data_IF_413784382522
#
_entry.id   IF_413784382522
#
_cell.length_a   1.000
_cell.length_b   1.000
_cell.length_c   1.000
_cell.angle_alpha   90.00
_cell.angle_beta   90.00
_cell.angle_gamma   90.00
#
_symmetry.space_group_name_H-M   'P 1'
#
loop_
_entity.id
_entity.type
_entity.pdbx_description
1 polymer ?
#
# COMPACT_ATOMS: atom_id res chain seq x y z
N UNK A 1 -22.35 -19.16 0.70
CA UNK A 1 -21.68 -18.29 -0.45
C UNK A 1 -21.01 -18.10 -0.78
N UNK A 2 -19.79 -17.08 0.29
CA UNK A 2 -18.44 -16.56 0.40
C UNK A 2 -17.64 -17.83 0.94
N UNK A 3 -18.00 -18.63 1.94
CA UNK A 3 -17.60 -20.34 1.72
C UNK A 3 -17.50 -20.79 0.72
N UNK A 4 -18.50 -20.60 -0.13
CA UNK A 4 -18.34 -21.51 -1.71
C UNK A 4 -17.42 -20.51 -2.37
N UNK A 5 -16.42 -19.87 -2.15
CA UNK A 5 -15.43 -18.85 -3.07
C UNK A 5 -16.14 -17.95 -3.57
N UNK A 6 -17.81 -17.74 -3.67
CA UNK A 6 -18.08 -16.62 -4.16
C UNK A 6 -18.07 -15.36 -4.17
N UNK A 7 -17.95 -14.06 -4.93
CA UNK A 7 -17.58 -12.79 -4.64
C UNK A 7 -19.21 -12.17 -4.41
N UNK A 8 -19.43 -10.85 -3.34
CA UNK A 8 -20.02 -10.39 -2.71
C UNK A 8 -20.08 -8.80 -3.71
N UNK A 9 -20.89 -8.42 -4.34
CA UNK A 9 -20.56 -7.55 -5.04
C UNK A 9 -19.22 -6.78 -5.44
N UNK A 10 -19.76 -5.19 -5.48
CA UNK A 10 -18.23 -4.40 -5.88
C UNK A 10 -17.94 -4.66 -7.18
N UNK A 11 -16.72 -3.69 -7.55
CA UNK A 11 -16.27 -3.87 -8.33
C UNK A 11 -15.11 -4.50 -8.38
N UNK A 12 -14.54 -5.44 -9.73
CA UNK A 12 -13.52 -6.15 -9.97
C UNK A 12 -12.29 -5.40 -9.23
N UNK A 13 -12.24 -4.57 -9.90
CA UNK A 13 -10.56 -3.93 -9.33
C UNK A 13 -9.89 -3.93 -11.24
N UNK A 14 -8.63 -3.28 -11.45
CA UNK A 14 -7.74 -3.46 -12.43
C UNK A 14 -7.17 -5.03 -12.46
N UNK A 15 -6.98 -5.78 -13.83
CA UNK A 15 -6.50 -7.02 -14.03
C UNK A 15 -7.51 -8.02 -13.59
N UNK A 16 -8.55 -8.19 -13.28
CA UNK A 16 -10.06 -8.79 -12.88
C UNK A 16 -11.00 -8.52 -13.64
N UNK A 17 -11.88 -9.56 -13.60
CA UNK A 17 -13.64 -9.51 -13.75
C UNK A 17 -14.22 -10.10 -13.29
N UNK A 18 -15.62 -9.46 -13.24
CA UNK A 18 -16.89 -10.08 -12.47
C UNK A 18 -16.99 -11.25 -13.60
N UNK A 19 -17.45 -12.93 -13.49
CA UNK A 19 -18.23 -13.41 -14.71
C UNK A 19 -19.49 -14.16 -13.43
N UNK A 20 -20.39 -14.01 -13.76
CA UNK A 20 -21.31 -15.08 -13.19
C UNK A 20 -21.48 -16.51 -13.50
N UNK A 21 -21.66 -17.15 -12.77
CA UNK A 21 -21.63 -18.42 -12.66
C UNK A 21 -22.92 -19.12 -12.59
N UNK A 22 -23.94 -19.55 -12.88
CA UNK A 22 -24.97 -20.38 -12.94
C UNK A 22 -24.63 -21.79 -11.25
N UNK A 23 -25.61 -22.25 -11.25
CA UNK A 23 -25.87 -23.04 -10.18
C UNK A 23 -24.79 -24.00 -10.30
N UNK A 24 -24.92 -24.88 -11.37
CA UNK A 24 -24.02 -25.64 -11.69
C UNK A 24 -22.43 -25.38 -12.13
N UNK A 25 -22.38 -24.19 -11.47
CA UNK A 25 -20.81 -23.06 -11.38
C UNK A 25 -20.50 -22.87 -13.41
N UNK A 26 -21.76 -23.04 -13.96
CA UNK A 26 -21.05 -22.55 -15.62
C UNK A 26 -21.10 -21.17 -15.54
N UNK A 27 -19.83 -20.57 -16.45
CA UNK A 27 -19.61 -19.06 -16.74
C UNK A 27 -20.98 -18.49 -17.99
N UNK A 28 -21.09 -17.42 -17.24
CA UNK A 28 -22.47 -17.27 -18.47
C UNK A 28 -22.29 -15.70 -18.87
N UNK A 29 -20.18 -15.51 -19.23
CA UNK A 29 -19.85 -14.56 -19.66
C UNK A 29 -19.29 -13.09 -18.14
N UNK A 30 -18.70 -12.53 -18.97
CA UNK A 30 -18.36 -11.46 -18.37
C UNK A 30 -19.32 -10.72 -18.08
N UNK A 31 -19.05 -9.67 -16.75
CA UNK A 31 -19.84 -8.41 -16.65
C UNK A 31 -19.05 -7.02 -16.95
N UNK A 32 -19.39 -6.11 -17.56
CA UNK A 32 -19.07 -5.18 -18.11
C UNK A 32 -19.53 -4.22 -16.58
N UNK A 33 -18.47 -2.90 -16.87
CA UNK A 33 -18.60 -2.15 -15.55
C UNK A 33 -20.09 -1.22 -15.20
N UNK A 34 -20.60 -1.79 -13.61
CA UNK A 34 -22.05 -1.57 -13.27
C UNK A 34 -23.07 -2.34 -13.47
N UNK A 35 -22.65 -3.51 -14.35
CA UNK A 35 -23.38 -4.73 -15.08
C UNK A 35 -23.70 -5.84 -13.16
N UNK A 36 -25.18 -5.74 -13.43
CA UNK A 36 -25.20 -6.83 -12.53
C UNK A 36 -26.21 -8.07 -13.43
N UNK A 37 -25.77 -9.32 -12.64
CA UNK A 37 -25.69 -10.73 -13.06
C UNK A 37 -27.47 -10.34 -13.16
N UNK A 38 -27.99 -11.11 -14.14
CA UNK A 38 -29.39 -11.28 -14.78
C UNK A 38 -30.21 -11.76 -13.33
N UNK A 39 -29.74 -13.06 -12.88
CA UNK A 39 -30.34 -13.95 -12.03
C UNK A 39 -29.97 -13.71 -10.74
N UNK A 40 -30.94 -13.70 -9.40
CA UNK A 40 -29.98 -13.68 -8.14
C UNK A 40 -30.10 -14.66 -7.88
N UNK A 41 -30.14 -16.00 -8.21
CA UNK A 41 -29.48 -17.38 -8.19
C UNK A 41 -27.69 -17.22 -8.45
N UNK A 42 -27.65 -16.73 -9.70
CA UNK A 42 -26.06 -17.11 -10.46
C UNK A 42 -25.66 -16.26 -8.91
N UNK A 43 -24.47 -17.21 -9.00
CA UNK A 43 -22.81 -16.77 -8.57
C UNK A 43 -22.37 -15.71 -9.17
N UNK A 44 -20.84 -15.27 -8.25
CA UNK A 44 -20.10 -14.47 -9.19
C UNK A 44 -18.98 -14.89 -8.40
N UNK A 45 -17.89 -15.00 -9.94
CA UNK A 45 -16.47 -15.37 -9.38
C UNK A 45 -15.84 -14.07 -10.12
N UNK A 46 -14.22 -14.15 -9.33
CA UNK A 46 -13.76 -12.97 -10.27
C UNK A 46 -12.67 -14.24 -10.86
N UNK A 47 -12.28 -13.48 -12.59
CA UNK A 47 -11.43 -14.21 -13.64
C UNK A 47 -10.67 -13.53 -13.92
N UNK A 48 -9.51 -13.61 -14.41
CA UNK A 48 -8.31 -12.90 -14.88
C UNK A 48 -9.19 -11.65 -15.84
N UNK A 49 -8.69 -10.54 -16.00
CA UNK A 49 -9.12 -9.53 -17.09
C UNK A 49 -8.31 -9.79 -18.71
N UNK A 50 -8.12 -8.36 -19.21
CA UNK A 50 -7.87 -8.69 -20.43
C UNK A 50 -6.07 -8.40 -20.46
N UNK A 51 -4.75 -9.28 -21.33
CA UNK A 51 -3.98 -9.76 -21.24
C UNK A 51 -3.60 -8.08 -20.71
N UNK A 52 -3.74 -7.49 -21.30
CA UNK A 52 -2.73 -6.02 -21.07
C UNK A 52 -2.76 -5.49 -19.08
N UNK A 53 -3.89 -5.19 -19.17
CA UNK A 53 -4.08 -5.31 -17.59
C UNK A 53 -3.62 -6.44 -16.38
N UNK A 54 -3.78 -7.59 -17.14
CA UNK A 54 -3.20 -8.65 -16.07
C UNK A 54 -1.30 -8.25 -16.20
N UNK A 55 -0.82 -7.90 -17.42
CA UNK A 55 0.51 -7.56 -17.54
C UNK A 55 0.98 -5.92 -16.55
N UNK A 56 -0.08 -5.27 -16.73
CA UNK A 56 0.44 -3.95 -15.66
C UNK A 56 -0.11 -4.19 -14.23
N UNK A 57 -0.38 -5.64 -13.95
CA UNK A 57 -0.98 -5.73 -12.72
C UNK A 57 0.80 -6.48 -12.38
N UNK A 58 0.75 -7.44 -13.47
CA UNK A 58 2.43 -8.13 -13.13
C UNK A 58 3.41 -7.10 -13.14
N UNK A 59 3.69 -5.97 -13.79
CA UNK A 59 4.90 -4.91 -13.64
C UNK A 59 4.68 -4.54 -12.34
N UNK A 60 3.49 -4.02 -11.86
CA UNK A 60 3.30 -2.88 -10.71
C UNK A 60 3.93 -4.33 -9.20
N UNK A 61 4.10 -5.67 -9.58
CA UNK A 61 4.68 -6.48 -8.64
C UNK A 61 5.94 -6.18 -8.88
N UNK A 62 6.41 -6.33 -9.79
CA UNK A 62 7.86 -6.87 -10.50
C UNK A 62 8.61 -5.44 -9.87
N UNK A 63 7.80 -3.99 -10.19
CA UNK A 63 8.43 -2.89 -9.53
C UNK A 63 8.61 -2.41 -8.70
N UNK A 64 7.57 -2.91 -7.65
CA UNK A 64 7.59 -3.07 -6.47
C UNK A 64 8.69 -4.03 -5.52
N UNK A 65 8.67 -5.46 -6.30
CA UNK A 65 9.44 -6.18 -5.41
C UNK A 65 10.86 -6.41 -5.86
N UNK A 66 10.72 -6.36 -7.25
CA UNK A 66 12.27 -6.40 -7.68
C UNK A 66 13.44 -5.08 -7.66
N UNK A 67 12.34 -4.49 -8.06
CA UNK A 67 13.35 -3.13 -8.56
C UNK A 67 12.99 -1.89 -7.09
N UNK A 68 12.33 -2.15 -6.03
CA UNK A 68 12.27 -1.67 -5.00
C UNK A 68 11.55 -0.26 -4.43
N UNK A 69 10.44 -0.31 -5.70
CA UNK A 69 10.21 1.41 -6.15
C UNK A 69 8.98 1.54 -5.18
N UNK A 70 8.49 2.32 -4.44
CA UNK A 70 7.50 3.16 -3.81
C UNK A 70 6.17 3.51 -4.69
N UNK A 71 4.99 2.51 -4.03
CA UNK A 71 3.57 2.88 -4.64
C UNK A 71 3.84 4.13 -5.07
N UNK A 72 4.15 5.39 -4.83
CA UNK A 72 3.70 6.49 -5.57
C UNK A 72 4.27 6.85 -6.79
N UNK A 73 6.02 6.50 -6.95
CA UNK A 73 6.71 6.60 -8.03
C UNK A 73 5.61 5.31 -9.29
N UNK A 74 5.47 3.93 -8.86
CA UNK A 74 4.81 3.36 -9.76
C UNK A 74 3.56 3.75 -10.25
N UNK A 75 2.54 4.44 -9.62
CA UNK A 75 1.86 5.26 -10.22
C UNK A 75 2.35 6.13 -10.84
N UNK A 76 3.10 6.83 -11.22
CA UNK A 76 3.45 8.12 -11.81
C UNK A 76 4.02 7.58 -12.97
N UNK A 77 4.84 6.56 -12.70
CA UNK A 77 5.16 6.33 -14.27
C UNK A 77 4.13 5.16 -14.94
N UNK A 78 3.42 4.77 -14.47
CA UNK A 78 2.39 4.47 -15.13
C UNK A 78 1.06 5.48 -15.92
N UNK A 79 1.10 6.26 -14.95
CA UNK A 79 0.03 7.94 -15.63
C UNK A 79 1.41 8.56 -16.62
N UNK A 80 2.58 8.13 -16.82
CA UNK A 80 3.24 8.63 -17.49
C UNK A 80 3.36 8.12 -19.07
N UNK A 81 3.15 6.18 -19.00
CA UNK A 81 2.84 5.86 -19.48
C UNK A 81 1.65 5.90 -20.45
N UNK A 82 0.52 6.85 -20.13
CA UNK A 82 -0.64 6.94 -20.87
C UNK A 82 -1.31 5.94 -20.32
N UNK A 83 -1.08 4.67 -19.35
CA UNK A 83 -1.88 4.03 -19.19
C UNK A 83 -3.51 3.78 -18.66
N UNK A 84 -4.25 3.65 -18.86
CA UNK A 84 -6.13 3.88 -17.94
C UNK A 84 -5.73 2.95 -17.09
N UNK A 85 -6.43 3.09 -16.38
CA UNK A 85 -6.81 1.97 -15.43
C UNK A 85 -7.91 1.19 -16.04
N UNK A 86 -8.52 -0.26 -15.66
CA UNK A 86 -9.14 -0.88 -16.24
C UNK A 86 -10.95 0.19 -15.80
N UNK A 87 -10.84 1.05 -14.69
CA UNK A 87 -12.05 2.08 -14.66
C UNK A 87 -11.82 3.37 -15.80
N UNK A 88 -10.91 3.60 -16.47
CA UNK A 88 -10.63 4.90 -17.35
C UNK A 88 -10.17 6.03 -16.11
N UNK A 89 -9.75 5.50 -15.39
CA UNK A 89 -9.32 6.48 -14.59
C UNK A 89 -7.78 6.57 -14.10
N UNK A 90 -6.86 7.63 -13.97
CA UNK A 90 -5.52 7.90 -13.66
C UNK A 90 -5.04 7.19 -12.36
N UNK A 91 -3.66 6.50 -12.78
CA UNK A 91 -3.19 5.50 -11.22
C UNK A 91 -2.71 6.36 -10.42
N UNK A 92 -3.74 5.90 -9.20
CA UNK A 92 -2.93 6.24 -7.95
C UNK A 92 -2.40 5.45 -6.94
N UNK A 93 -1.48 6.34 -6.21
CA UNK A 93 -0.76 5.32 -4.94
C UNK A 93 -2.16 4.38 -4.24
N UNK A 94 -3.02 5.29 -4.05
CA UNK A 94 -4.04 3.73 -3.13
C UNK A 94 -4.35 3.14 -3.91
N UNK A 95 -4.17 2.93 -5.38
CA UNK A 95 -5.06 1.75 -6.32
C UNK A 95 -3.93 1.03 -6.40
N UNK A 96 -2.30 1.39 -6.71
CA UNK A 96 -1.28 0.43 -6.31
C UNK A 96 -1.20 -0.17 -5.48
N UNK A 97 -1.16 0.41 -4.06
CA UNK A 97 -1.58 -0.36 -2.59
C UNK A 97 -2.89 -1.00 -2.37
N UNK A 98 -3.37 -0.76 -3.04
CA UNK A 98 -4.73 -2.02 -3.13
C UNK A 98 -4.18 -3.24 -3.81
N UNK A 99 -3.88 -3.15 -4.75
CA UNK A 99 -2.91 -4.32 -6.01
C UNK A 99 -2.03 -4.89 -5.29
N UNK A 100 -1.36 -4.32 -4.19
CA UNK A 100 -0.04 -4.74 -3.44
C UNK A 100 -0.84 -5.99 -2.48
N UNK A 101 -1.86 -4.99 -2.13
CA UNK A 101 -2.61 -5.85 -0.51
C UNK A 101 -3.77 -6.79 -0.77
N UNK A 102 -3.98 -6.71 -1.90
CA UNK A 102 -5.79 -7.44 -2.09
C UNK A 102 -5.22 -8.81 -2.60
N UNK A 103 -5.95 -10.05 -1.24
CA UNK A 103 -5.71 -11.20 -1.50
C UNK A 103 -6.68 -12.08 -2.73
N UNK A 104 -7.11 -11.12 -3.63
CA UNK A 104 -7.97 -11.83 -5.18
C UNK A 104 -7.01 -11.89 -5.75
N UNK A 105 -5.61 -10.64 -5.95
CA UNK A 105 -4.80 -11.12 -6.90
C UNK A 105 -3.59 -12.83 -7.00
N UNK A 106 -3.88 -13.31 -6.11
CA UNK A 106 -3.65 -14.76 -5.74
C UNK A 106 -4.85 -15.61 -5.86
N UNK A 107 -5.91 -15.33 -6.10
CA UNK A 107 -6.70 -16.19 -6.54
C UNK A 107 -7.80 -16.39 -4.89
N UNK A 108 -7.65 -15.84 -4.27
CA UNK A 108 -8.34 -15.93 -2.83
C UNK A 108 -9.27 -14.58 -2.48
N UNK A 109 -10.35 -15.49 -1.97
CA UNK A 109 -11.76 -14.26 -1.94
C UNK A 109 -11.89 -14.32 -0.20
N UNK A 110 -11.67 -13.25 0.34
CA UNK A 110 -11.55 -12.34 1.76
C UNK A 110 -12.79 -11.82 1.53
N UNK A 111 -13.47 -11.92 2.36
CA UNK A 111 -14.98 -11.29 3.01
C UNK A 111 -15.25 -11.15 4.00
N UNK A 112 -15.97 -10.31 4.98
CA UNK A 112 -16.46 -9.63 6.08
C UNK A 112 -15.51 -8.83 6.95
N UNK A 113 -14.05 -8.36 5.99
CA UNK A 113 -12.95 -7.31 6.54
C UNK A 113 -13.41 -6.15 7.46
N UNK A 114 -14.50 -5.64 6.58
CA UNK A 114 -15.10 -4.16 7.35
C UNK A 114 -17.04 -4.37 7.24
N UNK A 115 -17.53 -4.59 8.18
CA UNK A 115 -19.31 -4.00 8.41
C UNK A 115 -19.78 -2.65 8.58
N UNK A 116 -21.20 -2.51 7.44
CA UNK A 116 -21.96 -1.41 7.94
C UNK A 116 -22.96 -1.50 7.74
N UNK A 117 -23.26 -1.21 9.11
CA UNK A 117 -24.74 -1.89 9.68
C UNK A 117 -25.94 -1.07 9.27
N UNK A 118 -26.90 -0.64 8.83
CA UNK A 118 -27.76 0.65 8.67
C UNK A 118 -27.83 1.07 10.23
N UNK A 119 -27.54 2.53 10.33
CA UNK A 119 -27.66 2.97 11.20
C UNK A 119 -26.53 2.93 12.45
N UNK A 120 -25.56 2.18 11.94
CA UNK A 120 -24.28 2.02 12.69
C UNK A 120 -23.33 2.41 11.89
N UNK A 121 -21.89 3.08 12.82
CA UNK A 121 -20.74 2.94 12.31
C UNK A 121 -20.25 2.03 11.70
N UNK A 122 -19.20 2.22 10.55
CA UNK A 122 -18.58 1.57 9.81
C UNK A 122 -17.22 0.79 10.72
N UNK A 123 -17.36 -0.49 11.32
CA UNK A 123 -16.49 -1.43 12.33
C UNK A 123 -15.10 -2.49 10.91
N UNK A 124 -14.07 -2.18 11.61
CA UNK A 124 -12.93 -2.94 10.73
C UNK A 124 -13.79 -4.50 11.79
N UNK A 125 -13.59 -5.34 11.13
CA UNK A 125 -14.11 -6.80 12.13
C UNK A 125 -12.51 -7.56 12.30
N UNK A 126 -12.37 -8.18 13.41
CA UNK A 126 -11.07 -9.19 13.85
C UNK A 126 -11.20 -10.22 12.27
N UNK A 127 -9.83 -10.75 12.55
CA UNK A 127 -9.29 -11.93 11.54
C UNK A 127 -10.71 -12.78 11.88
N UNK A 128 -11.17 -13.51 13.09
CA UNK A 128 -12.16 -14.63 13.63
C UNK A 128 -13.14 -14.28 12.85
N UNK A 129 -13.79 -13.23 12.44
CA UNK A 129 -14.75 -12.94 12.07
C UNK A 129 -14.74 -12.75 9.96
N UNK A 130 -13.34 -12.88 9.73
CA UNK A 130 -13.10 -12.95 8.38
C UNK A 130 -13.80 -14.34 7.50
N UNK A 131 -14.54 -14.23 6.35
CA UNK A 131 -14.79 -15.38 5.69
C UNK A 131 -13.46 -15.47 4.41
N UNK A 132 -13.07 -16.45 4.50
CA UNK A 132 -11.96 -16.62 3.24
C UNK A 132 -12.02 -18.21 2.78
N UNK A 133 -11.57 -18.33 1.50
CA UNK A 133 -11.76 -19.45 0.64
C UNK A 133 -10.39 -19.18 -0.21
N UNK A 134 -9.27 -20.16 0.13
CA UNK A 134 -8.10 -20.22 -0.51
C UNK A 134 -8.43 -20.62 -1.82
N UNK A 135 -8.15 -19.81 -2.94
CA UNK A 135 -8.05 -20.63 -4.49
C UNK A 135 -9.60 -20.43 -5.02
N UNK A 136 -10.01 -19.78 -4.75
CA UNK A 136 -11.19 -19.20 -5.01
C UNK A 136 -11.34 -18.85 -6.64
N UNK A 137 -10.42 -18.21 -6.94
CA UNK A 137 -10.42 -17.77 -8.67
C UNK A 137 -9.50 -18.20 -9.24
N UNK A 138 -8.71 -17.95 -10.67
CA UNK A 138 -7.29 -17.68 -10.86
C UNK A 138 -6.61 -16.81 -10.66
N UNK A 139 -5.66 -17.02 -10.11
CA UNK A 139 -4.20 -16.40 -9.56
C UNK A 139 -3.90 -15.01 -11.14
N UNK A 140 -3.68 -13.88 -10.76
CA UNK A 140 -2.96 -13.13 -11.59
C UNK A 140 -1.57 -12.85 -11.53
N UNK A 141 -1.21 -13.13 -9.94
CA UNK A 141 0.19 -13.11 -9.92
C UNK A 141 0.21 -14.54 -8.53
N UNK A 142 1.86 -14.18 -9.00
CA UNK A 142 2.27 -15.51 -8.02
C UNK A 142 1.82 -15.79 -6.23
N UNK A 143 1.66 -16.47 -5.52
CA UNK A 143 1.63 -16.52 -4.47
C UNK A 143 3.27 -15.65 -3.82
N UNK A 144 4.14 -16.21 -4.25
CA UNK A 144 5.34 -15.60 -3.87
C UNK A 144 5.65 -14.05 -3.82
N UNK A 145 5.76 -13.64 -5.06
CA UNK A 145 5.52 -11.96 -5.24
C UNK A 145 4.24 -11.64 -4.12
N UNK A 146 3.54 -11.72 -4.02
CA UNK A 146 1.85 -11.55 -2.97
C UNK A 146 2.95 -11.53 -1.78
N UNK A 147 3.51 -12.12 -1.00
CA UNK A 147 3.78 -12.32 0.13
C UNK A 147 5.08 -11.57 0.83
N UNK A 148 5.95 -11.63 -0.95
CA UNK A 148 7.25 -10.57 -0.62
C UNK A 148 6.50 -9.23 -0.56
N UNK A 149 6.11 -8.72 -1.14
CA UNK A 149 5.44 -7.24 -1.48
C UNK A 149 4.52 -7.01 -0.03
N UNK A 150 3.37 -7.90 0.20
CA UNK A 150 3.09 -7.33 1.88
C UNK A 150 4.22 -7.46 2.56
N UNK A 151 4.86 -8.38 3.14
CA UNK A 151 6.57 -8.18 3.71
C UNK A 151 6.88 -7.09 3.91
N UNK A 152 7.68 -6.55 2.33
CA UNK A 152 7.97 -4.83 1.94
C UNK A 152 6.95 -3.84 2.60
N UNK A 153 5.63 -4.23 2.43
CA UNK A 153 5.19 -2.99 2.86
C UNK A 153 4.83 -3.11 4.35
N UNK A 154 4.57 -4.38 5.30
CA UNK A 154 4.60 -4.32 6.57
C UNK A 154 6.31 -3.90 7.24
N UNK A 155 7.11 -4.32 6.84
CA UNK A 155 8.32 -3.75 6.88
C UNK A 155 8.63 -2.01 6.75
N UNK A 156 7.81 -1.65 5.82
CA UNK A 156 7.93 -0.07 5.42
C UNK A 156 6.85 0.34 6.08
N UNK A 157 5.93 0.16 6.29
CA UNK A 157 4.51 0.28 7.78
C UNK A 157 4.58 0.03 8.77
N UNK A 158 5.68 -0.72 9.41
CA UNK A 158 6.59 -0.77 10.89
C UNK A 158 6.34 0.81 11.07
N UNK A 159 5.57 0.84 12.15
CA UNK A 159 5.97 2.48 13.08
C UNK A 159 6.80 2.04 14.34
N UNK A 160 7.94 2.45 13.63
CA UNK A 160 8.99 2.35 14.71
C UNK A 160 9.01 2.70 15.90
N UNK A 161 9.57 2.26 17.04
CA UNK A 161 9.70 2.19 18.48
C UNK A 161 10.43 3.39 19.07
N UNK A 162 10.19 3.97 19.79
CA UNK A 162 11.10 5.68 20.13
C UNK A 162 12.71 5.24 20.34
N UNK A 163 12.73 3.98 20.76
CA UNK A 163 14.49 3.45 20.67
C UNK A 163 14.74 2.84 19.43
N UNK A 164 14.39 2.19 18.59
CA UNK A 164 13.82 1.62 17.34
C UNK A 164 14.63 3.03 16.27
N UNK A 165 13.95 4.33 16.41
CA UNK A 165 14.30 5.40 15.70
C UNK A 165 15.49 6.36 16.27
N UNK A 166 15.80 6.00 17.85
CA UNK A 166 17.11 6.03 18.32
C UNK A 166 18.40 5.45 18.11
N UNK A 167 18.12 4.30 17.72
CA UNK A 167 19.52 3.12 17.14
C UNK A 167 19.48 3.79 15.52
N UNK A 168 18.64 3.86 14.99
CA UNK A 168 19.22 4.44 13.50
C UNK A 168 19.67 5.33 13.73
N UNK A 169 19.40 6.85 14.64
CA UNK A 169 20.16 7.82 14.80
C UNK A 169 21.62 7.33 14.92
N UNK A 170 22.15 6.64 15.85
CA UNK A 170 23.27 5.91 16.37
C UNK A 170 23.91 5.29 15.35
N UNK A 171 23.48 4.15 14.53
CA UNK A 171 23.70 3.93 13.08
C UNK A 171 24.44 5.47 12.34
N UNK A 172 23.71 6.64 11.56
CA UNK A 172 23.80 7.07 11.13
C UNK A 172 25.31 8.38 11.98
N UNK A 173 25.19 8.33 13.07
CA UNK A 173 26.18 8.81 13.76
C UNK A 173 27.58 8.61 13.72
N UNK A 174 27.69 7.20 13.90
CA UNK A 174 29.14 6.14 13.66
C UNK A 174 29.41 6.46 12.22
N UNK A 175 28.50 6.64 11.27
CA UNK A 175 29.48 6.79 9.54
C UNK A 175 29.35 8.56 9.33
N UNK A 176 28.57 9.24 10.27
CA UNK A 176 29.05 10.82 10.24
C UNK A 176 28.89 11.72 10.94
N UNK A 177 29.99 12.08 11.30
CA UNK A 177 30.27 12.58 12.96
C UNK A 177 29.37 14.02 13.42
N UNK A 178 28.72 14.20 12.27
CA UNK A 178 27.93 15.50 12.30
C UNK A 178 26.59 15.04 12.06
N UNK A 179 25.41 15.17 13.22
CA UNK A 179 24.08 15.36 12.63
C UNK A 179 23.52 16.04 12.33
N UNK A 180 22.44 16.61 11.21
CA UNK A 180 22.01 17.40 10.63
C UNK A 180 20.27 16.93 10.09
N UNK A 181 19.34 18.17 10.06
CA UNK A 181 18.08 17.28 9.26
C UNK A 181 18.45 17.07 8.16
N UNK A 182 19.15 17.88 7.18
CA UNK A 182 19.45 17.27 5.80
C UNK A 182 20.04 16.01 5.60
N UNK A 183 20.94 15.59 6.40
CA UNK A 183 21.52 14.14 6.64
C UNK A 183 20.84 12.76 7.22
N UNK A 184 19.77 13.49 7.43
CA UNK A 184 19.31 12.59 8.28
C UNK A 184 17.65 12.19 6.87
N UNK A 185 17.59 13.39 6.23
CA UNK A 185 16.52 13.10 5.08
C UNK A 185 17.34 12.22 4.28
N UNK A 186 18.24 12.50 3.89
CA UNK A 186 19.22 11.95 2.86
C UNK A 186 19.46 10.48 3.16
N UNK A 187 19.77 10.60 3.92
CA UNK A 187 19.84 8.59 5.04
C UNK A 187 18.87 7.92 4.39
N UNK A 188 19.19 6.85 3.55
CA UNK A 188 18.59 5.78 3.23
C UNK A 188 17.98 4.85 4.32
N UNK A 189 16.09 4.53 4.41
CA UNK A 189 16.15 3.61 5.69
C UNK A 189 15.87 4.73 6.99
N UNK A 190 16.23 6.29 7.07
CA UNK A 190 16.04 6.81 8.14
C UNK A 190 14.70 7.00 8.14
N UNK A 191 13.37 7.62 9.03
CA UNK A 191 12.39 8.23 9.14
C UNK A 191 12.86 9.87 8.75
N UNK A 192 12.50 10.91 8.69
CA UNK A 192 12.30 11.56 8.06
C UNK A 192 13.00 12.75 9.40
N UNK A 193 13.59 13.65 9.09
CA UNK A 193 13.57 14.85 10.00
C UNK A 193 12.41 15.21 10.96
N UNK A 194 11.16 15.46 10.14
CA UNK A 194 10.20 15.80 10.72
C UNK A 194 9.51 14.62 11.33
N UNK A 195 9.48 13.42 10.77
CA UNK A 195 9.35 12.38 11.81
C UNK A 195 9.86 12.22 13.23
N UNK A 196 10.87 12.14 13.18
CA UNK A 196 11.99 12.94 14.53
C UNK A 196 11.65 14.35 15.85
N UNK A 197 11.07 14.80 14.78
CA UNK A 197 10.64 16.15 15.24
C UNK A 197 9.12 15.95 15.95
N UNK A 198 8.05 14.79 15.28
CA UNK A 198 6.79 15.08 15.90
C UNK A 198 6.82 14.03 16.86
N UNK A 199 7.93 12.75 16.81
CA UNK A 199 7.80 12.02 17.98
C UNK A 199 8.81 12.79 19.41
N UNK A 200 9.71 12.97 18.82
CA UNK A 200 10.58 13.72 20.36
C UNK A 200 10.68 15.04 20.46
N UNK A 201 9.73 15.82 19.54
CA UNK A 201 9.43 17.34 19.86
C UNK A 201 10.09 18.30 19.52
N UNK A 202 11.74 17.93 19.50
CA UNK A 202 12.78 18.45 18.68
C UNK A 202 13.70 17.43 18.24
N UNK A 203 14.24 17.83 17.11
CA UNK A 203 15.55 17.31 16.53
C UNK A 203 16.68 17.30 17.56
N UNK A 204 16.91 18.38 18.75
CA UNK A 204 18.46 17.98 19.74
C UNK A 204 17.63 17.17 20.60
N UNK A 205 16.26 16.99 20.77
CA UNK A 205 15.69 15.91 21.85
C UNK A 205 16.28 14.46 21.43
N UNK A 206 15.90 14.50 20.14
CA UNK A 206 16.43 13.13 19.51
C UNK A 206 17.66 12.54 19.32
N UNK A 207 18.41 14.13 19.24
CA UNK A 207 20.17 13.84 18.66
C UNK A 207 20.58 13.45 20.34
N UNK A 208 20.44 14.34 22.08
CA UNK A 208 20.80 13.49 22.75
C UNK A 208 19.95 12.56 23.18
N UNK A 209 19.02 11.60 22.99
CA UNK A 209 18.93 10.31 22.93
C UNK A 209 19.55 9.36 22.26
N UNK A 210 20.38 9.90 21.41
CA UNK A 210 21.58 9.00 20.19
C UNK A 210 22.68 9.52 20.87
N UNK A 211 22.90 10.25 22.08
CA UNK A 211 24.26 10.26 22.56
C UNK A 211 25.17 11.68 21.83
N UNK A 212 24.24 12.31 21.09
CA UNK A 212 25.06 13.57 20.31
C UNK A 212 24.50 14.81 20.89
N UNK A 213 25.26 15.57 21.37
CA UNK A 213 25.18 16.70 21.92
C UNK A 213 26.07 17.85 20.48
N UNK A 214 24.77 18.57 20.00
CA UNK A 214 25.82 19.93 18.63
C UNK A 214 26.08 20.46 19.75
N UNK A 215 27.23 21.29 19.77
CA UNK A 215 28.27 22.12 20.46
C UNK A 215 27.62 23.68 20.49
N UNK A 216 26.56 23.52 19.42
CA UNK A 216 25.97 25.30 19.79
C UNK A 216 24.52 25.36 19.84
N UNK A 217 23.78 25.60 20.78
CA UNK A 217 22.58 25.52 21.05
C UNK A 217 21.45 26.24 20.74
N UNK A 218 22.08 27.27 19.23
CA UNK A 218 20.91 28.25 18.77
C UNK A 218 20.72 28.44 17.28
N UNK A 219 22.81 27.99 16.49
CA UNK A 219 22.90 28.35 15.16
C UNK A 219 21.99 27.44 14.78
N UNK A 220 21.81 26.20 14.99
CA UNK A 220 21.33 25.41 13.92
C UNK A 220 19.71 25.49 13.69
N UNK A 221 19.01 25.90 14.16
CA UNK A 221 17.69 26.16 14.28
C UNK A 221 16.96 27.27 13.37
N UNK A 222 18.22 28.08 12.99
CA UNK A 222 17.95 29.59 12.03
C UNK A 222 18.76 28.92 10.98
N UNK A 223 19.77 28.05 10.54
CA UNK A 223 19.47 27.61 9.24
C UNK A 223 18.49 27.00 8.46
N UNK A 224 18.09 26.20 9.25
CA UNK A 224 16.59 25.60 8.70
C UNK A 224 15.48 26.28 8.60
N UNK A 225 15.28 27.28 9.38
CA UNK A 225 14.02 27.85 9.43
C UNK A 225 14.48 29.39 8.23
N UNK A 226 15.58 29.15 7.79
CA UNK A 226 16.42 30.40 6.88
C UNK A 226 15.54 29.88 5.53
N UNK A 227 16.22 28.26 4.97
CA UNK A 227 16.22 27.78 4.12
C UNK A 227 14.88 26.96 4.16
N UNK A 228 13.94 27.05 4.90
CA UNK A 228 12.22 26.80 4.88
C UNK A 228 11.95 28.16 4.45
N UNK A 229 12.03 29.27 4.90
CA UNK A 229 10.92 30.35 4.13
C UNK A 229 12.32 31.05 2.80
N UNK A 230 13.17 30.28 2.50
CA UNK A 230 12.96 30.20 1.14
C UNK A 230 12.76 29.64 0.26
N UNK A 231 12.76 28.54 0.14
CA UNK A 231 11.96 27.57 -0.29
C UNK A 231 10.09 27.49 -0.35
N UNK A 232 9.80 28.14 0.56
CA UNK A 232 8.12 27.84 0.39
C UNK A 232 8.31 29.85 1.04
N UNK A 233 8.26 31.34 -0.03
CA UNK A 233 7.40 32.12 0.14
C UNK A 233 6.13 32.33 0.42
N UNK A 234 5.72 32.60 0.98
CA UNK A 234 3.84 33.34 1.42
C UNK A 234 3.23 33.64 0.28
#
# INVERSE_FOLDING_TARGET
MIELGYRQGGPAGSGVRRMPADQAGRPKGVLGRGEQKSLQTDRVVLVPGPDQEVATVRSIYQAFVRDGRREHEIARDLQARGEPTGSGRPWTRGMVHEILTNEKYVGDNVYNRVSFKPKRKRVRNPPAMWVRHDGAFDAVVDPQSFFTARGILQERGRRLTDEEMVERLRGLLATRPHLTAGAIDAADGLPSSSAYRARFGSLVAAYRLAGYTPDRDDEFLEVDRRRRRALYPG
#
